data_IF_547611060624
#
_entry.id   IF_547611060624
#
_cell.length_a   1.000
_cell.length_b   1.000
_cell.length_c   1.000
_cell.angle_alpha   90.00
_cell.angle_beta   90.00
_cell.angle_gamma   90.00
#
_symmetry.space_group_name_H-M   'P 1'
#
loop_
_entity.id
_entity.type
_entity.pdbx_description
1 polymer ?
#
# COMPACT_ATOMS: atom_id res chain seq x y z
N UNK A 1 -13.16 -18.51 12.37
CA UNK A 1 -12.80 -17.06 12.15
C UNK A 1 -12.67 -16.75 10.41
N UNK A 2 -11.59 -17.29 9.77
CA UNK A 2 -11.39 -16.92 8.27
C UNK A 2 -13.22 -17.33 7.61
N UNK A 3 -12.78 -18.31 8.03
CA UNK A 3 -14.59 -18.89 6.57
C UNK A 3 -15.85 -18.01 7.15
N UNK A 4 -15.46 -17.30 8.06
CA UNK A 4 -16.96 -16.07 8.49
C UNK A 4 -16.93 -15.01 7.40
N UNK A 5 -15.88 -14.52 6.90
CA UNK A 5 -15.61 -13.06 6.14
C UNK A 5 -14.84 -13.49 4.50
N UNK A 6 -13.72 -14.64 4.03
CA UNK A 6 -13.84 -14.62 3.33
C UNK A 6 -14.11 -16.17 2.49
N UNK A 7 -14.69 -16.08 1.18
CA UNK A 7 -15.11 -17.37 0.81
C UNK A 7 -13.84 -18.50 0.40
N UNK A 8 -14.22 -19.84 1.01
CA UNK A 8 -13.17 -20.94 0.60
C UNK A 8 -11.75 -20.31 1.13
N UNK A 9 -11.59 -20.28 2.68
CA UNK A 9 -10.13 -19.28 2.89
C UNK A 9 -8.85 -19.93 2.36
N UNK A 10 -8.83 -21.73 2.23
CA UNK A 10 -7.42 -22.03 1.34
C UNK A 10 -7.56 -21.90 0.20
N UNK A 11 -8.30 -22.19 -0.93
CA UNK A 11 -8.75 -21.42 -1.95
C UNK A 11 -8.01 -20.00 -2.73
N UNK A 12 -9.30 -19.31 -1.66
CA UNK A 12 -8.91 -17.43 -1.79
C UNK A 12 -7.79 -17.42 -1.64
N UNK A 13 -6.86 -17.54 -0.37
CA UNK A 13 -5.96 -16.67 -0.25
C UNK A 13 -4.45 -17.53 -1.41
N UNK A 14 -4.34 -18.99 -1.43
CA UNK A 14 -3.54 -19.19 -2.42
C UNK A 14 -3.90 -18.88 -3.70
N UNK A 15 -5.57 -18.57 -4.35
CA UNK A 15 -6.07 -18.05 -5.67
C UNK A 15 -5.19 -15.91 -5.53
N UNK A 16 -5.35 -15.56 -4.36
CA UNK A 16 -4.97 -14.02 -4.03
C UNK A 16 -3.44 -13.99 -4.23
N UNK A 17 -2.20 -14.55 -4.22
CA UNK A 17 -1.00 -14.98 -4.01
C UNK A 17 -0.84 -15.02 -5.45
N UNK A 18 -1.44 -16.29 -6.10
CA UNK A 18 -1.33 -16.55 -7.43
C UNK A 18 -1.42 -15.29 -8.35
N UNK A 19 -2.63 -14.89 -8.09
CA UNK A 19 -3.09 -13.64 -8.98
C UNK A 19 -2.67 -12.30 -8.67
N UNK A 20 -1.83 -11.87 -7.59
CA UNK A 20 -0.69 -11.17 -7.05
C UNK A 20 -0.19 -11.29 -8.25
N UNK A 21 0.74 -12.24 -7.93
CA UNK A 21 1.89 -12.80 -9.11
C UNK A 21 1.86 -12.66 -10.10
N UNK A 22 1.25 -13.05 -10.38
CA UNK A 22 0.14 -12.70 -12.33
C UNK A 22 0.41 -11.59 -12.07
N UNK A 23 0.10 -10.64 -11.98
CA UNK A 23 -0.30 -9.02 -11.76
C UNK A 23 0.75 -8.12 -11.84
N UNK A 24 2.21 -9.05 -10.59
CA UNK A 24 2.96 -8.13 -11.00
C UNK A 24 4.31 -8.79 -12.09
N UNK A 25 4.07 -10.50 -12.58
CA UNK A 25 4.41 -10.35 -13.99
C UNK A 25 4.15 -9.94 -15.04
N UNK A 26 2.58 -9.68 -15.35
CA UNK A 26 2.11 -9.26 -16.14
C UNK A 26 2.81 -7.57 -16.24
N UNK A 27 3.18 -6.94 -15.11
CA UNK A 27 3.05 -5.35 -14.80
C UNK A 27 4.72 -5.42 -15.67
N UNK A 28 5.75 -6.09 -15.36
CA UNK A 28 6.87 -6.22 -15.72
C UNK A 28 6.74 -6.41 -17.47
N UNK A 29 6.71 -7.38 -17.56
CA UNK A 29 6.50 -8.11 -19.04
C UNK A 29 5.86 -7.74 -20.42
N UNK A 30 5.42 -6.22 -19.52
CA UNK A 30 4.65 -5.56 -20.83
C UNK A 30 3.44 -4.73 -20.61
N UNK A 31 3.33 -5.11 -18.79
CA UNK A 31 1.17 -4.03 -18.47
C UNK A 31 1.88 -2.63 -18.66
N UNK A 32 3.07 -2.17 -18.20
CA UNK A 32 3.28 -0.65 -18.22
C UNK A 32 3.64 -0.35 -19.56
N UNK A 33 4.05 -0.96 -20.69
CA UNK A 33 3.73 -0.61 -21.86
C UNK A 33 2.78 -0.62 -22.66
N UNK A 34 1.76 -1.32 -21.79
CA UNK A 34 0.35 -1.01 -22.55
C UNK A 34 -0.06 0.06 -22.45
N UNK A 35 0.32 1.08 -21.27
CA UNK A 35 -0.07 2.50 -21.19
C UNK A 35 0.13 3.28 -21.94
N UNK A 36 1.12 3.22 -23.13
CA UNK A 36 1.77 3.88 -24.31
C UNK A 36 0.61 3.62 -25.16
N UNK A 37 0.34 2.67 -25.51
CA UNK A 37 -0.78 2.12 -26.19
C UNK A 37 -2.29 3.21 -25.96
N UNK A 38 -2.26 3.92 -25.10
CA UNK A 38 -3.87 4.91 -24.11
C UNK A 38 -3.16 6.11 -24.41
N UNK A 39 -1.85 6.32 -25.08
CA UNK A 39 -1.45 7.81 -25.10
C UNK A 39 -0.54 8.20 -23.86
N UNK A 40 -0.38 7.38 -22.92
CA UNK A 40 0.42 8.00 -21.53
C UNK A 40 2.03 7.53 -21.96
N UNK A 41 2.67 9.15 -20.93
CA UNK A 41 4.29 9.21 -21.42
C UNK A 41 4.68 8.97 -20.09
N UNK A 42 5.51 7.63 -20.23
CA UNK A 42 6.31 7.55 -18.98
C UNK A 42 7.70 8.49 -19.28
N UNK A 43 8.25 9.19 -17.89
CA UNK A 43 9.36 9.41 -17.73
C UNK A 43 10.61 8.65 -17.88
N UNK A 44 11.42 9.07 -18.95
CA UNK A 44 12.54 8.13 -18.71
C UNK A 44 13.09 7.97 -17.50
N UNK A 45 13.92 7.48 -16.99
CA UNK A 45 14.50 6.54 -15.07
C UNK A 45 15.43 7.66 -15.27
N UNK A 46 16.18 8.59 -16.15
CA UNK A 46 17.11 9.27 -15.50
C UNK A 46 16.24 10.84 -15.23
N UNK A 47 14.87 11.02 -15.45
CA UNK A 47 14.00 12.06 -15.74
C UNK A 47 13.79 12.24 -14.16
N UNK A 48 14.52 13.80 -13.53
CA UNK A 48 14.31 14.25 -12.15
C UNK A 48 12.95 13.97 -11.49
N UNK A 49 12.56 13.68 -10.54
CA UNK A 49 11.38 13.34 -9.81
C UNK A 49 10.50 14.17 -9.88
N UNK A 50 9.15 14.17 -10.01
CA UNK A 50 8.39 15.37 -9.61
C UNK A 50 8.09 15.87 -8.19
N UNK A 51 8.78 17.05 -8.23
CA UNK A 51 7.86 17.23 -6.61
C UNK A 51 6.75 17.71 -6.29
N UNK A 52 6.45 17.15 -4.71
CA UNK A 52 5.18 17.66 -4.42
C UNK A 52 3.82 16.76 -4.79
N UNK A 53 2.78 17.75 -5.20
CA UNK A 53 1.53 16.50 -5.41
C UNK A 53 1.11 16.07 -6.79
N UNK A 54 1.98 16.98 -7.44
CA UNK A 54 1.74 16.54 -9.28
C UNK A 54 2.69 14.91 -9.46
N UNK A 55 3.26 14.37 -8.36
CA UNK A 55 4.05 13.01 -8.20
C UNK A 55 2.87 12.25 -8.08
N UNK A 56 1.69 11.81 -7.51
CA UNK A 56 0.54 11.37 -7.50
C UNK A 56 -0.59 11.48 -8.84
N UNK A 57 -0.31 12.27 -9.82
CA UNK A 57 -0.98 12.59 -10.74
C UNK A 57 -0.23 12.57 -12.17
N UNK A 58 1.12 11.85 -12.41
CA UNK A 58 1.75 11.25 -13.26
C UNK A 58 0.94 10.26 -14.23
N UNK A 59 1.42 9.95 -15.44
CA UNK A 59 1.23 8.72 -15.72
C UNK A 59 1.32 7.62 -15.37
N UNK A 60 2.06 7.39 -14.86
CA UNK A 60 2.98 5.95 -14.49
C UNK A 60 2.01 6.06 -13.06
N UNK A 61 1.34 6.61 -12.12
CA UNK A 61 1.03 6.67 -10.88
C UNK A 61 -0.96 6.52 -11.53
N UNK A 62 -1.45 7.55 -12.69
CA UNK A 62 -2.66 7.12 -13.34
C UNK A 62 -2.61 5.65 -13.90
N UNK A 63 -1.73 5.53 -14.46
CA UNK A 63 -2.06 3.60 -15.14
C UNK A 63 -2.03 2.56 -14.30
N UNK A 64 -1.27 2.92 -13.20
CA UNK A 64 -0.53 2.01 -11.66
C UNK A 64 -2.02 2.08 -11.63
N UNK A 65 -2.85 3.49 -11.13
CA UNK A 65 -4.07 3.41 -10.67
C UNK A 65 -5.04 2.42 -11.44
N UNK A 66 -5.48 2.71 -12.80
CA UNK A 66 -6.08 1.63 -13.03
C UNK A 66 -5.74 0.48 -13.60
N UNK A 67 -4.91 0.06 -13.91
CA UNK A 67 -4.11 -1.24 -13.76
C UNK A 67 -4.74 -2.36 -12.46
N UNK A 68 -4.47 -1.52 -11.54
CA UNK A 68 -5.09 -1.94 -10.15
C UNK A 68 -6.59 -2.40 -9.97
N UNK A 69 -6.81 -1.15 -10.24
CA UNK A 69 -8.33 -1.42 -10.41
C UNK A 69 -9.14 -1.91 -10.76
N UNK A 70 -8.54 -2.10 -11.90
CA UNK A 70 -8.67 -3.50 -13.43
C UNK A 70 -8.40 -4.88 -12.69
N UNK A 71 -6.87 -5.26 -12.04
CA UNK A 71 -7.20 -6.30 -11.44
C UNK A 71 -7.95 -6.67 -10.38
N UNK A 72 -7.82 -5.83 -9.34
CA UNK A 72 -8.69 -5.86 -8.31
C UNK A 72 -9.92 -6.35 -8.54
N UNK A 73 -10.81 -5.79 -9.51
CA UNK A 73 -12.21 -5.89 -10.16
C UNK A 73 -12.53 -7.23 -10.78
N UNK A 74 -11.51 -7.89 -11.67
CA UNK A 74 -11.05 -8.86 -12.15
C UNK A 74 -10.99 -10.09 -11.36
N UNK A 75 -10.44 -10.17 -9.97
CA UNK A 75 -10.64 -11.26 -9.28
C UNK A 75 -11.96 -10.86 -8.24
N UNK A 76 -12.62 -9.86 -8.25
CA UNK A 76 -13.90 -9.79 -7.03
C UNK A 76 -14.72 -10.77 -8.22
N UNK A 77 -14.75 -10.14 -9.44
CA UNK A 77 -15.82 -10.94 -10.49
C UNK A 77 -15.75 -11.86 -10.21
N UNK A 78 -14.36 -12.74 -10.77
CA UNK A 78 -13.89 -14.18 -10.71
C UNK A 78 -14.93 -14.64 -8.94
N UNK A 79 -14.20 -14.52 -8.17
CA UNK A 79 -14.83 -14.64 -6.75
C UNK A 79 -16.41 -14.71 -6.42
N UNK A 80 -16.71 -13.63 -7.13
CA UNK A 80 -18.41 -13.17 -7.27
C UNK A 80 -19.53 -14.36 -7.99
N UNK A 81 -18.79 -15.22 -8.88
CA UNK A 81 -19.17 -15.90 -9.91
C UNK A 81 -19.22 -17.16 -8.82
N UNK A 82 -17.82 -17.68 -8.91
CA UNK A 82 -17.45 -18.80 -8.49
C UNK A 82 -17.66 -19.38 -6.90
N UNK A 83 -17.66 -18.47 -5.85
CA UNK A 83 -17.88 -18.99 -5.02
C UNK A 83 -18.67 -18.12 -4.10
N UNK A 84 -19.92 -17.21 -4.15
CA UNK A 84 -20.70 -15.99 -3.79
C UNK A 84 -20.68 -15.86 -2.14
N UNK A 85 -20.35 -15.03 -1.76
CA UNK A 85 -20.48 -14.88 -0.54
C UNK A 85 -20.59 -13.76 0.16
N UNK A 86 -21.66 -13.64 1.34
CA UNK A 86 -22.39 -12.57 2.10
C UNK A 86 -21.54 -11.10 2.46
N UNK A 87 -20.37 -11.54 2.85
CA UNK A 87 -19.55 -10.31 3.24
C UNK A 87 -18.02 -10.05 2.36
N UNK A 88 -17.70 -10.88 0.73
CA UNK A 88 -17.36 -10.91 -0.16
C UNK A 88 -17.06 -8.88 -0.82
N UNK A 89 -17.88 -8.41 -0.63
CA UNK A 89 -17.44 -6.82 -0.86
C UNK A 89 -16.43 -6.52 -0.31
N UNK A 90 -16.55 -6.65 1.47
CA UNK A 90 -16.00 -6.32 2.26
C UNK A 90 -14.04 -7.18 2.31
N UNK A 91 -14.69 -8.27 2.24
CA UNK A 91 -13.49 -8.72 2.46
C UNK A 91 -12.60 -8.97 0.95
N UNK A 92 -13.17 -8.52 -0.29
CA UNK A 92 -12.26 -8.46 -1.34
C UNK A 92 -11.75 -6.95 -1.54
N UNK A 93 -12.76 -6.12 -2.22
CA UNK A 93 -12.59 -5.13 -2.51
C UNK A 93 -12.29 -4.17 -0.78
N UNK A 94 -12.81 -4.53 0.46
CA UNK A 94 -12.62 -3.90 1.61
C UNK A 94 -10.77 -3.84 1.84
N UNK A 95 -10.28 -5.49 1.41
CA UNK A 95 -8.82 -5.58 1.51
C UNK A 95 -8.03 -5.06 0.31
N UNK A 96 -8.78 -5.13 -0.87
CA UNK A 96 -7.60 -4.27 -1.67
C UNK A 96 -7.85 -2.81 -1.23
N UNK A 97 -8.46 -1.80 -0.85
CA UNK A 97 -8.66 -0.48 -0.64
C UNK A 97 -7.64 0.22 0.87
N UNK A 98 -7.45 -1.08 1.79
CA UNK A 98 -6.45 -1.01 2.51
C UNK A 98 -5.24 -1.47 2.16
N UNK A 99 -4.78 -2.36 1.04
CA UNK A 99 -3.78 -2.02 0.71
C UNK A 99 -3.33 -0.96 -0.28
N UNK A 100 -4.42 -0.35 -1.38
CA UNK A 100 -4.48 0.78 -1.71
C UNK A 100 -3.63 2.11 -0.91
N UNK A 101 -4.61 2.28 0.03
CA UNK A 101 -4.32 3.01 0.65
C UNK A 101 -2.58 2.92 1.68
N UNK A 102 -2.36 2.12 2.52
CA UNK A 102 -0.75 1.64 3.05
C UNK A 102 0.03 2.06 1.43
N UNK A 103 0.02 1.27 0.46
CA UNK A 103 0.65 1.94 -0.93
C UNK A 103 0.89 3.19 -1.14
N UNK A 104 -0.39 4.19 -1.09
CA UNK A 104 -0.67 5.20 -1.49
C UNK A 104 0.35 6.13 -0.09
N UNK A 105 0.13 5.96 1.11
CA UNK A 105 0.94 6.17 2.49
C UNK A 105 2.66 6.22 2.37
N UNK A 106 3.05 4.74 1.09
CA UNK A 106 4.06 4.35 1.46
C UNK A 106 4.40 5.67 0.30
N UNK A 107 4.03 5.69 -0.83
CA UNK A 107 3.98 6.35 -2.13
C UNK A 107 4.36 8.13 -1.70
N UNK A 108 3.48 8.53 -0.13
CA UNK A 108 3.83 10.14 0.07
C UNK A 108 4.99 9.91 0.65
N UNK A 109 5.64 9.01 1.40
CA UNK A 109 6.87 8.82 2.02
C UNK A 109 8.14 8.89 0.86
N UNK A 110 8.17 8.00 -0.42
CA UNK A 110 8.81 8.60 -1.39
C UNK A 110 8.77 9.95 -2.25
N UNK A 111 7.99 10.40 -2.43
CA UNK A 111 7.54 11.82 -2.54
C UNK A 111 8.55 12.82 -1.41
N UNK A 112 8.54 13.07 -0.56
CA UNK A 112 9.45 13.37 0.58
C UNK A 112 10.71 13.14 0.81
N UNK A 113 11.41 12.41 0.64
CA UNK A 113 12.17 11.74 0.13
C UNK A 113 12.77 12.51 -1.32
N UNK A 114 12.26 12.09 -2.31
CA UNK A 114 12.41 12.89 -3.41
C UNK A 114 12.50 14.41 -3.35
N UNK A 115 11.40 15.19 -2.51
CA UNK A 115 11.78 16.48 -2.05
C UNK A 115 12.93 17.14 -1.48
N UNK A 116 14.05 16.03 -0.68
CA UNK A 116 14.83 16.66 0.33
C UNK A 116 16.00 16.92 -0.79
N UNK A 117 16.34 16.28 -1.55
CA UNK A 117 17.53 16.60 -2.68
C UNK A 117 17.41 17.75 -2.94
N UNK A 118 16.71 18.45 -3.64
CA UNK A 118 16.55 19.95 -4.63
C UNK A 118 16.39 20.95 -3.56
N UNK A 119 15.19 20.60 -2.04
CA UNK A 119 15.57 21.48 -0.98
C UNK A 119 16.95 22.05 -0.58
N UNK A 120 17.77 20.48 -0.17
CA UNK A 120 19.10 21.16 0.14
C UNK A 120 20.09 21.41 -0.71
N UNK A 121 20.12 21.30 -1.72
CA UNK A 121 21.10 21.68 -3.09
C UNK A 121 20.23 23.52 -3.40
N UNK A 122 19.12 23.59 -2.59
CA UNK A 122 18.15 25.29 -3.08
C UNK A 122 19.35 25.94 -1.34
N UNK A 123 19.40 25.27 -0.37
CA UNK A 123 20.12 25.90 0.55
C UNK A 123 21.18 26.03 0.53
N UNK A 124 22.01 24.81 -0.25
CA UNK A 124 23.68 25.11 -0.57
C UNK A 124 23.65 26.15 -1.50
N UNK A 125 22.80 26.35 -2.47
CA UNK A 125 22.75 27.42 -3.16
C UNK A 125 22.60 29.05 -3.13
N UNK A 126 21.83 28.76 -2.17
CA UNK A 126 21.50 30.39 -1.39
C UNK A 126 23.15 30.63 -0.21
N UNK A 127 22.95 29.89 0.05
CA UNK A 127 24.39 30.17 1.16
C UNK A 127 25.84 30.10 0.18
N UNK A 128 26.19 29.87 -1.43
CA UNK A 128 27.26 30.46 -1.85
C UNK A 128 27.37 31.73 -2.25
N UNK A 129 28.40 32.18 -2.63
CA UNK A 129 28.72 33.76 -3.14
C UNK A 129 27.47 34.21 -4.32
N UNK A 130 27.94 33.18 -4.93
CA UNK A 130 26.96 33.38 -6.81
C UNK A 130 25.76 32.85 -6.58
N UNK A 131 24.65 32.84 -5.36
CA UNK A 131 23.14 32.31 -5.05
C UNK A 131 22.44 32.93 -6.14
N UNK A 132 21.69 32.05 -6.85
CA UNK A 132 21.01 32.05 -7.67
C UNK A 132 19.45 31.73 -7.23
N UNK A 133 19.44 31.18 -6.13
CA UNK A 133 18.14 30.95 -5.29
C UNK A 133 17.72 31.71 -4.44
N UNK A 134 16.50 32.15 -4.67
CA UNK A 134 15.42 33.21 -3.74
C UNK A 134 15.37 32.88 -2.55
N UNK A 135 14.63 33.78 -1.48
CA UNK A 135 14.06 33.07 -0.40
C UNK A 135 12.43 32.77 -0.94
N UNK A 136 11.97 33.03 -1.81
CA UNK A 136 10.52 32.35 -2.66
C UNK A 136 11.08 31.22 -3.04
N UNK A 137 11.84 31.02 -3.17
CA UNK A 137 12.17 29.13 -3.84
C UNK A 137 11.71 29.04 -2.52
N UNK A 138 12.56 28.87 -1.66
CA UNK A 138 12.94 27.94 -0.35
C UNK A 138 11.68 28.17 0.26
N UNK A 139 10.67 29.26 0.37
CA UNK A 139 9.34 29.20 0.63
C UNK A 139 8.51 28.36 0.03
N UNK A 140 8.46 28.37 -1.34
CA UNK A 140 8.18 26.98 -2.22
C UNK A 140 8.37 25.60 -1.80
N UNK A 141 9.33 25.15 -1.77
CA UNK A 141 9.65 24.00 -1.62
C UNK A 141 8.94 23.93 0.15
N UNK A 142 9.26 24.40 0.96
CA UNK A 142 7.68 24.18 2.40
C UNK A 142 7.12 24.29 2.69
N UNK A 143 6.55 25.09 1.95
CA UNK A 143 5.21 25.17 1.09
C UNK A 143 4.84 23.74 0.21
N UNK A 144 5.56 22.82 -0.33
CA UNK A 144 4.92 22.05 -0.96
C UNK A 144 5.74 20.62 0.19
N UNK A 145 6.16 20.81 1.06
CA UNK A 145 6.64 19.99 2.00
C UNK A 145 5.13 19.97 2.75
N UNK A 146 4.63 21.51 3.06
CA UNK A 146 3.57 21.16 4.05
C UNK A 146 2.37 20.41 3.59
N UNK A 147 2.36 20.43 2.05
CA UNK A 147 1.01 19.92 1.99
C UNK A 147 1.31 18.42 1.43
N UNK A 148 2.55 17.96 1.24
CA UNK A 148 2.66 16.64 1.19
C UNK A 148 2.68 15.57 2.45
N UNK A 149 3.03 16.51 4.22
CA UNK A 149 3.29 16.44 5.15
C UNK A 149 1.09 16.11 5.91
N UNK A 150 0.60 17.18 4.98
CA UNK A 150 -0.49 17.53 5.41
C UNK A 150 -1.47 16.45 4.86
N UNK A 151 -1.64 15.89 3.19
CA UNK A 151 -1.53 14.42 2.77
C UNK A 151 -1.60 13.07 3.18
N UNK A 152 -0.34 12.83 3.70
CA UNK A 152 0.07 11.88 4.52
C UNK A 152 -1.05 12.20 5.89
N UNK A 153 -1.02 13.00 6.54
CA UNK A 153 -1.72 12.66 7.63
C UNK A 153 -3.41 12.17 7.37
N UNK A 154 -4.07 13.41 6.28
CA UNK A 154 -5.43 12.84 6.05
C UNK A 154 -5.39 12.04 5.87
N UNK A 155 -4.57 10.80 4.70
CA UNK A 155 -4.50 9.31 4.23
C UNK A 155 -4.36 8.67 5.35
N UNK A 156 -3.77 9.01 6.42
CA UNK A 156 -3.35 8.20 7.65
C UNK A 156 -4.65 8.18 8.88
N UNK A 157 -5.55 9.60 8.83
CA UNK A 157 -6.35 9.18 9.39
C UNK A 157 -7.44 8.41 8.52
N UNK A 158 -7.76 8.75 7.26
CA UNK A 158 -8.84 7.96 6.45
C UNK A 158 -8.32 6.51 6.28
N UNK A 159 -7.29 5.84 6.83
CA UNK A 159 -6.78 4.52 7.00
C UNK A 159 -7.07 4.06 7.80
N UNK A 160 -7.18 4.93 9.34
CA UNK A 160 -7.18 4.37 10.43
C UNK A 160 -8.49 4.09 10.67
N UNK A 161 -9.64 5.21 10.23
CA UNK A 161 -10.82 5.16 9.99
C UNK A 161 -11.35 3.41 9.44
N UNK A 162 -10.66 3.30 8.17
CA UNK A 162 -11.45 2.41 7.00
C UNK A 162 -11.04 0.88 7.77
N UNK A 163 -9.62 0.42 8.29
CA UNK A 163 -9.10 -0.11 8.92
C UNK A 163 -10.14 -0.96 10.20
N UNK A 164 -10.39 -0.05 11.27
CA UNK A 164 -11.53 0.21 12.11
C UNK A 164 -12.31 -0.42 12.01
N UNK A 165 -13.57 0.32 10.92
CA UNK A 165 -14.69 -0.35 10.25
C UNK A 165 -14.82 -1.80 9.95
N UNK A 166 -13.59 -1.84 8.51
CA UNK A 166 -13.24 -3.03 8.20
C UNK A 166 -13.29 -4.79 9.09
N UNK A 167 -12.31 -4.33 10.33
CA UNK A 167 -12.30 -5.18 11.84
C UNK A 167 -13.81 -5.32 12.32
N UNK A 168 -14.38 -4.10 12.51
CA UNK A 168 -15.93 -4.22 12.92
C UNK A 168 -16.59 -4.90 11.89
N UNK A 169 -16.81 -4.73 10.60
CA UNK A 169 -17.27 -5.80 9.66
C UNK A 169 -17.54 -7.81 9.91
N UNK A 170 -15.97 -7.52 9.98
CA UNK A 170 -15.54 -9.08 9.99
C UNK A 170 -15.25 -9.63 11.50
N UNK A 171 -15.77 -8.73 12.36
CA UNK A 171 -16.11 -8.79 13.95
C UNK A 171 -17.75 -9.51 13.94
N UNK A 172 -18.50 -8.75 13.15
CA UNK A 172 -19.98 -8.79 12.67
C UNK A 172 -20.49 -10.04 11.93
N UNK A 173 -19.33 -10.51 11.04
CA UNK A 173 -19.51 -12.12 10.45
C UNK A 173 -18.87 -12.78 10.87
N UNK A 174 -18.17 -13.03 12.40
CA UNK A 174 -18.06 -13.72 12.99
C UNK A 174 -19.21 -14.21 13.72
N UNK A 175 -20.01 -13.17 14.55
CA UNK A 175 -20.52 -12.81 15.21
C UNK A 175 -22.03 -13.96 14.46
N UNK A 176 -22.17 -13.37 13.27
CA UNK A 176 -23.35 -14.15 12.48
C UNK A 176 -22.86 -15.30 12.44
N UNK A 177 -21.75 -15.49 11.95
CA UNK A 177 -21.01 -17.37 11.76
C UNK A 177 -21.17 -18.25 13.22
N UNK A 178 -21.14 -17.68 14.33
CA UNK A 178 -20.98 -18.63 15.72
C UNK A 178 -22.76 -18.62 15.94
N UNK A 179 -22.99 -16.98 16.03
CA UNK A 179 -24.86 -17.47 16.61
C UNK A 179 -25.79 -18.65 15.20
N UNK A 180 -25.39 -18.40 14.03
CA UNK A 180 -26.28 -19.91 13.36
C UNK A 180 -25.55 -21.37 13.60
N UNK A 181 -24.66 -20.94 14.23
CA UNK A 181 -24.48 -22.65 14.89
C UNK A 181 -23.65 -22.74 16.16
N UNK A 182 -24.71 -21.69 17.24
CA UNK A 182 -24.88 -21.89 18.15
C UNK A 182 -25.56 -23.27 19.00
N UNK A 183 -26.23 -23.79 18.13
CA UNK A 183 -27.05 -25.48 18.66
C UNK A 183 -26.11 -26.35 19.15
N UNK A 184 -25.16 -25.94 17.90
CA UNK A 184 -23.48 -27.16 17.69
C UNK A 184 -22.74 -26.81 18.74
N UNK A 185 -22.58 -25.40 19.64
CA UNK A 185 -21.25 -25.22 20.27
C UNK A 185 -21.92 -24.66 21.64
N UNK A 186 -23.79 -24.88 22.17
CA UNK A 186 -23.74 -24.28 23.24
C UNK A 186 -23.70 -25.02 24.06
N UNK A 187 -23.46 -26.16 24.36
CA UNK A 187 -23.61 -27.82 25.63
C UNK A 187 -21.91 -27.58 25.87
N UNK A 188 -21.11 -26.69 25.49
CA UNK A 188 -19.39 -26.52 25.76
C UNK A 188 -19.62 -25.76 26.65
N UNK A 189 -19.38 -25.88 27.90
CA UNK A 189 -18.97 -24.85 28.86
C UNK A 189 -17.93 -23.78 28.68
N UNK A 190 -18.58 -22.50 28.73
CA UNK A 190 -17.77 -21.36 28.86
C UNK A 190 -17.80 -20.94 27.16
N UNK A 191 -18.26 -21.54 26.20
CA UNK A 191 -18.59 -21.53 24.80
C UNK A 191 -18.71 -20.17 24.68
N UNK A 192 -19.65 -19.39 25.23
CA UNK A 192 -20.07 -17.87 24.87
C UNK A 192 -19.21 -17.10 25.25
N UNK A 193 -18.08 -17.20 26.60
CA UNK A 193 -17.24 -16.31 26.68
C UNK A 193 -16.33 -16.69 25.95
N UNK A 194 -15.55 -17.63 25.86
CA UNK A 194 -15.22 -18.04 24.46
C UNK A 194 -15.01 -17.48 23.47
N UNK A 195 -15.91 -17.61 22.64
CA UNK A 195 -16.31 -16.74 21.62
C UNK A 195 -16.05 -15.50 21.31
N UNK A 196 -16.50 -14.68 22.62
CA UNK A 196 -15.97 -13.12 22.96
C UNK A 196 -15.27 -13.19 23.17
N UNK A 197 -14.19 -13.43 23.99
CA UNK A 197 -12.92 -12.98 24.14
C UNK A 197 -12.08 -13.22 22.61
N UNK A 198 -11.89 -14.42 22.06
CA UNK A 198 -11.38 -14.91 20.96
C UNK A 198 -11.81 -14.16 19.95
N UNK A 199 -12.81 -13.68 19.77
CA UNK A 199 -13.18 -12.75 18.38
C UNK A 199 -12.85 -11.34 18.89
N UNK A 200 -12.83 -10.91 19.72
CA UNK A 200 -12.15 -9.46 20.18
C UNK A 200 -10.60 -9.58 20.13
N UNK A 201 -9.82 -10.57 21.05
CA UNK A 201 -8.24 -10.95 20.84
C UNK A 201 -7.90 -10.55 19.28
N UNK A 202 -8.67 -11.50 18.38
CA UNK A 202 -7.97 -11.57 17.28
C UNK A 202 -8.58 -10.38 16.02
N UNK A 203 -9.62 -9.49 16.67
CA UNK A 203 -9.73 -8.08 16.13
C UNK A 203 -8.44 -7.50 16.29
N UNK A 204 -8.43 -7.53 17.75
CA UNK A 204 -7.20 -6.34 18.20
C UNK A 204 -5.82 -6.54 17.41
N UNK A 205 -5.24 -7.93 17.07
CA UNK A 205 -4.69 -8.54 17.29
C UNK A 205 -4.47 -8.43 14.99
N UNK A 206 -5.56 -8.38 14.41
CA UNK A 206 -5.50 -8.10 13.13
C UNK A 206 -5.37 -6.81 12.56
N UNK A 207 -5.94 -5.97 13.55
CA UNK A 207 -6.10 -4.34 14.15
C UNK A 207 -4.81 -3.68 13.81
N UNK A 208 -3.69 -4.47 14.43
CA UNK A 208 -2.36 -3.95 15.28
C UNK A 208 -1.27 -4.54 14.04
N UNK A 209 -1.07 -5.98 14.22
CA UNK A 209 -0.01 -6.58 13.04
C UNK A 209 -0.42 -6.83 11.99
N UNK A 210 -2.07 -7.15 11.98
CA UNK A 210 -1.98 -7.45 10.48
C UNK A 210 -1.78 -5.79 9.44
N UNK A 211 -1.79 -4.70 9.76
CA UNK A 211 -1.64 -3.74 9.27
C UNK A 211 -0.10 -3.67 9.26
N UNK A 212 0.61 -3.41 10.53
CA UNK A 212 1.97 -3.15 10.64
C UNK A 212 2.09 -4.52 9.43
N UNK A 213 2.66 -5.37 9.23
CA UNK A 213 3.08 -6.45 8.62
C UNK A 213 2.97 -5.90 6.79
N UNK A 214 1.60 -5.34 6.16
CA UNK A 214 0.82 -5.05 5.55
C UNK A 214 2.21 -3.58 4.98
N UNK A 215 1.86 -2.76 5.83
CA UNK A 215 3.10 -1.81 5.62
C UNK A 215 4.44 -1.85 5.66
N UNK A 216 4.80 -2.74 6.36
CA UNK A 216 6.56 -2.90 6.58
C UNK A 216 6.74 -3.47 4.72
N UNK A 217 5.85 -4.72 4.53
CA UNK A 217 6.06 -5.05 3.25
C UNK A 217 6.30 -4.31 2.35
N UNK A 218 5.15 -2.99 2.44
CA UNK A 218 5.05 -2.25 1.07
C UNK A 218 6.02 -1.29 1.34
N UNK A 219 6.45 -1.16 2.75
CA UNK A 219 7.43 0.02 2.79
C UNK A 219 8.97 -0.37 2.23
N UNK A 220 9.29 -1.85 2.65
CA UNK A 220 10.17 -2.50 1.63
C UNK A 220 10.05 -2.84 0.00
N UNK A 221 9.38 -2.96 -0.42
CA UNK A 221 9.13 -2.74 -1.73
C UNK A 221 9.01 -1.74 -2.46
N UNK A 222 8.85 -0.43 -1.92
CA UNK A 222 8.98 0.53 -2.63
C UNK A 222 10.27 1.17 -2.40
N UNK A 223 11.18 1.13 -1.22
CA UNK A 223 12.32 1.28 -0.96
C UNK A 223 13.38 0.93 -1.88
N UNK A 224 13.28 -0.52 -1.76
CA UNK A 224 14.10 -1.57 -2.49
C UNK A 224 14.99 -0.84 -3.23
N UNK A 225 14.34 -0.30 -4.38
CA UNK A 225 14.76 0.18 -5.79
C UNK A 225 15.57 1.60 -5.34
N UNK A 226 15.04 2.28 -4.49
CA UNK A 226 16.11 3.59 -3.93
C UNK A 226 17.25 3.40 -3.83
N UNK A 227 17.19 1.82 -2.38
CA UNK A 227 18.78 1.58 -1.91
C UNK A 227 19.29 0.62 -2.66
N UNK A 228 18.63 -0.09 -3.88
CA UNK A 228 19.45 -0.65 -5.13
C UNK A 228 20.34 0.76 -5.81
N UNK A 229 19.65 1.33 -6.32
CA UNK A 229 20.04 2.57 -6.98
C UNK A 229 21.32 3.21 -6.28
N UNK A 230 21.51 3.64 -5.09
CA UNK A 230 21.81 4.10 -3.75
C UNK A 230 23.20 3.03 -3.25
N UNK A 231 22.96 1.93 -3.80
CA UNK A 231 24.37 0.98 -3.26
C UNK A 231 25.37 1.11 -4.45
N UNK A 232 24.29 1.17 -5.88
CA UNK A 232 25.68 1.57 -7.26
C UNK A 232 26.38 2.37 -7.23
N UNK A 233 26.13 3.68 -6.27
CA UNK A 233 27.13 4.14 -5.61
C UNK A 233 28.77 3.97 -4.66
N UNK A 234 28.23 3.19 -3.96
CA UNK A 234 28.95 2.46 -2.75
C UNK A 234 30.27 1.74 -3.81
N UNK A 235 31.62 1.57 -3.86
CA UNK A 235 32.29 1.10 -4.51
C UNK A 235 33.37 0.49 -3.31
N UNK A 236 33.32 1.07 -2.23
CA UNK A 236 34.12 0.26 -1.51
C UNK A 236 33.65 0.16 -0.18
N UNK A 237 33.37 -0.74 0.79
CA UNK A 237 32.77 -1.20 2.07
C UNK A 237 34.26 -1.10 2.85
N UNK A 238 34.59 -0.40 4.42
CA UNK A 238 35.59 -0.37 5.08
C UNK A 238 35.69 -2.19 5.61
N UNK A 239 35.32 -2.60 5.93
CA UNK A 239 35.45 -3.98 5.96
C UNK A 239 35.15 -5.30 5.21
N UNK A 240 34.90 -4.92 3.59
CA UNK A 240 34.68 -6.15 2.96
C UNK A 240 35.72 -6.09 1.51
N UNK A 241 36.32 -4.74 1.61
CA UNK A 241 36.98 -4.08 -0.17
C UNK A 241 36.54 -3.92 -1.12
N UNK A 242 37.08 -3.41 -2.09
CA UNK A 242 35.88 -3.17 -3.93
C UNK A 242 35.14 -4.55 -4.31
N UNK A 243 34.11 -4.18 -4.63
CA UNK A 243 33.09 -4.93 -4.62
C UNK A 243 33.34 -4.93 -6.90
N UNK A 244 33.42 -6.33 -6.50
CA UNK A 244 33.58 -6.34 -8.85
C UNK A 244 32.24 -6.59 -9.03
N UNK A 245 32.00 -5.31 -9.39
CA UNK A 245 30.52 -5.81 -10.84
C UNK A 245 31.10 -6.76 -11.50
#
# INVERSE_FOLDING_TARGET
MLQSFFPLPKQFFSSAVAWSLAAIFLWHFGGKELGTFFGLNFPDKDANPVIGLGHFATDDFIWFYSYYSVFVLMFYGFWANYAPHKWQLWSILGSALILFFTYFQVQVAVAVNNWYRPFYDAIQNALSNESTTTAGDLYGFMFSFLILAMTYVVFSVVTSFFVSHYIFRWRTAMNDYYTERWKLVRHIEGASQRIQEDTMRFAAIMKTLGVSVVDAVMTLIAFLPVLIQLSENVKTLPLVGEFAH
#
